data_IF_477505251095
#
_entry.id   IF_477505251095
#
_cell.length_a   1.000
_cell.length_b   1.000
_cell.length_c   1.000
_cell.angle_alpha   90.00
_cell.angle_beta   90.00
_cell.angle_gamma   90.00
#
_symmetry.space_group_name_H-M   'P 1'
#
loop_
_entity.id
_entity.type
_entity.pdbx_description
1 polymer ?
#
# COMPACT_ATOMS: atom_id res chain seq x y z
N UNK A 1 -3.75 -7.95 -10.92
CA UNK A 1 -4.70 -7.19 -11.64
C UNK A 1 -4.52 -5.93 -12.23
N UNK A 2 -4.15 -4.81 -12.98
CA UNK A 2 -3.91 -3.50 -13.21
C UNK A 2 -5.15 -2.66 -12.18
N UNK A 3 -4.33 -1.88 -11.81
CA UNK A 3 -5.15 -0.30 -10.76
C UNK A 3 -6.08 -0.09 -12.00
N UNK A 4 -7.35 -0.31 -11.09
CA UNK A 4 -8.83 0.41 -11.80
C UNK A 4 -9.91 0.65 -10.96
N UNK A 5 -9.57 1.79 -10.56
CA UNK A 5 -11.11 2.69 -9.24
C UNK A 5 -11.97 2.91 -10.16
N UNK A 6 -13.47 2.47 -9.04
CA UNK A 6 -14.63 2.94 -9.56
C UNK A 6 -14.94 4.19 -8.31
N UNK A 7 -15.81 5.14 -8.55
CA UNK A 7 -16.17 5.55 -7.21
C UNK A 7 -17.77 5.31 -6.87
N UNK A 8 -18.23 5.59 -5.42
CA UNK A 8 -19.61 5.22 -5.23
C UNK A 8 -19.88 5.94 -4.50
N UNK A 9 -21.16 7.27 -5.15
CA UNK A 9 -21.19 8.14 -4.95
C UNK A 9 -22.67 7.86 -4.03
N UNK A 10 -22.98 7.80 -2.87
CA UNK A 10 -24.08 7.01 -1.54
C UNK A 10 -24.85 8.00 -1.07
N UNK A 11 -25.90 7.65 -1.71
CA UNK A 11 -27.44 8.60 -1.20
C UNK A 11 -27.11 10.21 -1.24
N UNK A 12 -26.70 10.91 -2.07
CA UNK A 12 -26.43 12.23 -1.91
C UNK A 12 -28.40 13.14 -2.64
N UNK A 13 -28.77 12.14 -1.53
CA UNK A 13 -30.35 12.90 -2.04
C UNK A 13 -30.96 13.92 -1.21
N UNK A 14 -32.25 14.60 -1.96
CA UNK A 14 -32.98 15.50 -0.94
C UNK A 14 -33.04 15.60 0.58
N UNK A 15 -33.71 14.33 0.86
CA UNK A 15 -33.95 14.21 2.17
C UNK A 15 -32.72 13.99 3.12
N UNK A 16 -31.85 13.30 2.63
CA UNK A 16 -30.50 13.58 3.50
C UNK A 16 -29.36 14.77 3.69
N UNK A 17 -30.22 15.64 2.99
CA UNK A 17 -29.55 17.12 2.93
C UNK A 17 -30.26 18.46 3.50
N UNK A 18 -29.69 18.95 4.22
CA UNK A 18 -30.49 20.50 5.05
C UNK A 18 -30.48 21.17 3.66
N UNK A 19 -31.52 22.73 4.13
CA UNK A 19 -32.46 22.63 5.40
C UNK A 19 -33.81 21.89 5.61
N UNK A 20 -34.34 21.23 4.29
CA UNK A 20 -35.67 20.91 3.88
C UNK A 20 -35.62 19.43 4.20
N UNK A 21 -34.75 18.38 4.15
CA UNK A 21 -34.72 17.09 4.03
C UNK A 21 -35.08 15.97 5.59
N UNK A 22 -36.20 15.22 5.11
CA UNK A 22 -37.39 14.62 6.02
C UNK A 22 -36.01 13.88 7.11
N UNK A 23 -34.96 13.55 6.95
CA UNK A 23 -33.84 12.72 7.08
C UNK A 23 -32.12 13.75 7.20
N UNK A 24 -32.80 15.06 7.49
CA UNK A 24 -30.80 15.96 7.14
C UNK A 24 -30.26 15.81 7.58
N UNK A 25 -28.99 15.13 7.15
CA UNK A 25 -27.61 14.79 7.41
C UNK A 25 -26.98 16.53 7.82
N UNK A 26 -26.32 16.58 9.31
CA UNK A 26 -25.52 18.22 9.54
C UNK A 26 -24.68 17.89 8.68
N UNK A 27 -24.61 19.17 7.62
CA UNK A 27 -23.52 19.61 6.91
C UNK A 27 -23.46 18.50 5.74
N UNK A 28 -24.42 17.99 5.27
CA UNK A 28 -24.61 16.95 4.44
C UNK A 28 -24.36 17.62 3.22
N UNK A 29 -24.42 18.94 2.96
CA UNK A 29 -24.17 19.31 1.39
C UNK A 29 -22.82 20.26 1.29
N UNK A 30 -21.94 19.94 2.31
CA UNK A 30 -20.73 20.37 2.42
C UNK A 30 -19.22 19.59 1.63
N UNK A 31 -19.99 18.28 2.09
CA UNK A 31 -19.07 17.10 0.74
C UNK A 31 -19.57 17.35 -0.85
N UNK A 32 -20.65 18.23 -1.01
CA UNK A 32 -20.69 18.01 -2.76
C UNK A 32 -19.34 18.44 -3.35
N UNK A 33 -18.85 19.40 -3.21
CA UNK A 33 -18.15 20.41 -4.18
C UNK A 33 -16.65 19.52 -4.29
N UNK A 34 -15.96 18.35 -3.03
CA UNK A 34 -15.66 17.35 -3.19
C UNK A 34 -15.95 16.06 -4.08
N UNK A 35 -16.99 15.58 -3.90
CA UNK A 35 -17.97 14.65 -4.99
C UNK A 35 -17.83 14.70 -6.08
N UNK A 36 -18.24 16.54 -6.75
CA UNK A 36 -18.08 16.54 -7.77
C UNK A 36 -16.47 16.72 -8.79
N UNK A 37 -15.99 17.48 -7.79
CA UNK A 37 -14.11 17.15 -8.14
C UNK A 37 -14.29 16.20 -8.30
N UNK A 38 -14.25 14.83 -7.64
CA UNK A 38 -14.04 13.16 -7.85
C UNK A 38 -14.75 12.96 -8.88
N UNK A 39 -15.89 13.35 -9.14
CA UNK A 39 -16.62 12.64 -10.10
C UNK A 39 -16.16 13.42 -11.81
N UNK A 40 -15.51 14.36 -11.72
CA UNK A 40 -15.15 15.33 -12.43
C UNK A 40 -13.45 14.28 -13.27
N UNK A 41 -13.12 13.22 -12.33
CA UNK A 41 -11.90 12.73 -12.97
C UNK A 41 -11.49 11.86 -13.64
N UNK A 42 -10.99 11.73 -14.71
CA UNK A 42 -10.76 11.16 -15.85
C UNK A 42 -10.18 9.39 -15.29
N UNK A 43 -9.71 10.00 -13.98
CA UNK A 43 -8.89 8.64 -13.40
C UNK A 43 -9.49 7.69 -13.08
N UNK A 44 -11.15 7.97 -12.99
CA UNK A 44 -12.01 7.37 -12.31
C UNK A 44 -12.46 6.20 -13.44
N UNK A 45 -12.70 4.92 -13.40
CA UNK A 45 -12.95 4.39 -14.60
C UNK A 45 -14.33 4.19 -14.83
N UNK A 46 -15.01 4.12 -13.39
CA UNK A 46 -16.52 3.81 -13.28
C UNK A 46 -17.60 4.68 -12.09
N UNK A 47 -18.05 5.48 -12.43
CA UNK A 47 -19.06 6.34 -11.55
C UNK A 47 -20.16 6.27 -10.80
N UNK A 48 -20.36 6.04 -9.85
CA UNK A 48 -21.86 4.44 -9.68
C UNK A 48 -22.59 6.32 -8.69
N UNK A 49 -23.35 6.53 -8.33
CA UNK A 49 -24.44 6.93 -8.13
C UNK A 49 -25.77 5.50 -7.14
N UNK A 50 -25.90 6.03 -5.72
CA UNK A 50 -27.21 5.20 -5.29
C UNK A 50 -27.83 6.37 -4.69
N UNK A 51 -29.07 5.20 -4.56
CA UNK A 51 -30.54 6.09 -3.93
C UNK A 51 -31.18 5.00 -3.08
N UNK A 52 -31.21 5.48 -2.01
CA UNK A 52 -32.44 4.77 -0.92
C UNK A 52 -33.59 5.26 -2.24
N UNK A 53 -34.92 4.46 -2.14
CA UNK A 53 -36.00 4.31 -3.18
C UNK A 53 -36.84 3.73 -2.10
N UNK A 54 -37.44 4.01 -1.09
CA UNK A 54 -38.09 3.00 -0.06
C UNK A 54 -39.84 2.91 -0.95
N UNK A 55 -40.53 2.19 -0.79
CA UNK A 55 -41.86 2.02 -0.55
C UNK A 55 -42.46 2.77 0.37
N UNK A 56 -43.78 3.58 0.42
CA UNK A 56 -44.15 4.03 1.53
C UNK A 56 -44.51 3.35 2.76
N UNK A 57 -44.64 1.87 2.51
CA UNK A 57 -45.05 1.26 3.45
C UNK A 57 -43.52 0.50 4.49
N UNK A 58 -42.46 0.43 3.57
CA UNK A 58 -41.04 0.04 4.27
C UNK A 58 -41.04 0.24 5.87
N UNK A 59 -40.69 -0.74 5.93
CA UNK A 59 -39.99 -1.09 7.11
C UNK A 59 -39.48 -0.19 8.20
N UNK A 60 -38.22 -0.27 7.96
CA UNK A 60 -37.51 1.00 8.50
C UNK A 60 -38.55 2.63 9.05
N UNK A 61 -39.38 2.69 8.53
CA UNK A 61 -39.95 3.79 8.30
C UNK A 61 -41.08 3.96 10.12
N UNK A 62 -40.82 4.84 11.25
CA UNK A 62 -41.37 4.66 12.48
C UNK A 62 -42.94 5.09 12.25
N UNK A 63 -43.50 5.77 11.47
CA UNK A 63 -44.89 5.63 10.72
C UNK A 63 -45.65 4.59 10.83
N UNK A 64 -45.11 3.04 10.22
CA UNK A 64 -45.52 2.23 9.88
C UNK A 64 -45.68 1.31 10.61
N UNK A 65 -45.05 1.35 12.37
CA UNK A 65 -44.76 0.57 13.37
C UNK A 65 -46.12 1.41 14.86
N UNK A 66 -46.72 0.39 15.13
CA UNK A 66 -47.89 0.65 16.28
C UNK A 66 -47.04 1.56 17.56
N UNK A 67 -47.50 2.03 18.16
CA UNK A 67 -47.00 3.15 20.09
C UNK A 67 -46.77 1.29 20.58
N UNK A 68 -45.83 1.49 21.26
CA UNK A 68 -44.98 2.77 21.65
C UNK A 68 -43.66 2.89 20.92
N UNK A 69 -43.78 1.71 20.19
CA UNK A 69 -42.42 1.27 19.02
C UNK A 69 -42.37 1.80 17.70
N UNK A 70 -42.31 3.22 17.81
CA UNK A 70 -42.96 4.08 16.76
C UNK A 70 -42.28 5.76 16.36
N UNK A 71 -41.22 5.80 17.09
CA UNK A 71 -40.72 6.73 17.27
C UNK A 71 -39.31 7.17 16.36
N UNK A 72 -39.19 7.81 15.41
CA UNK A 72 -37.90 8.24 14.77
C UNK A 72 -36.93 8.10 16.04
N UNK A 73 -35.48 6.96 14.99
CA UNK A 73 -33.79 7.48 15.95
C UNK A 73 -34.22 7.02 17.43
N UNK A 74 -35.23 6.66 18.39
CA UNK A 74 -35.02 6.09 19.33
C UNK A 74 -35.78 4.80 19.04
N UNK A 75 -36.37 4.38 18.35
CA UNK A 75 -37.20 3.01 18.44
C UNK A 75 -36.05 1.83 17.42
N UNK A 76 -36.68 0.85 18.05
CA UNK A 76 -36.28 -0.38 17.52
C UNK A 76 -37.19 -1.73 17.38
N UNK A 77 -37.79 -2.15 16.19
CA UNK A 77 -37.90 -3.49 15.89
C UNK A 77 -37.00 -4.72 15.76
N UNK A 78 -37.35 -6.10 15.52
CA UNK A 78 -37.17 -7.41 15.18
C UNK A 78 -37.14 -7.50 13.89
N UNK A 79 -36.30 -6.69 12.77
CA UNK A 79 -36.93 -7.24 11.59
C UNK A 79 -36.27 -8.82 10.96
N UNK A 80 -37.36 -9.58 10.60
CA UNK A 80 -36.79 -10.74 10.11
C UNK A 80 -36.65 -11.05 8.71
N UNK A 81 -35.40 -11.71 8.37
CA UNK A 81 -34.57 -12.67 7.00
C UNK A 81 -35.66 -12.78 6.37
N UNK A 82 -36.09 -12.07 5.34
CA UNK A 82 -36.94 -12.64 3.67
C UNK A 82 -36.63 -13.47 3.32
N UNK A 83 -35.27 -14.16 3.13
CA UNK A 83 -34.97 -15.15 2.50
C UNK A 83 -35.16 -16.83 3.54
N UNK A 84 -36.22 -17.33 3.08
CA UNK A 84 -37.10 -18.66 3.72
C UNK A 84 -35.90 -19.51 4.09
N UNK A 85 -34.61 -19.54 3.74
CA UNK A 85 -33.70 -20.83 3.94
C UNK A 85 -33.09 -20.22 5.33
N UNK A 86 -33.61 -18.97 6.49
CA UNK A 86 -32.61 -18.98 7.56
C UNK A 86 -33.64 -17.83 8.27
N UNK A 87 -35.46 -18.49 8.53
CA UNK A 87 -36.47 -17.73 8.48
C UNK A 87 -36.23 -17.08 10.74
N UNK A 88 -35.38 -17.80 10.90
CA UNK A 88 -35.50 -17.57 12.44
C UNK A 88 -34.11 -16.32 12.88
N UNK A 89 -33.62 -15.75 11.93
CA UNK A 89 -32.57 -15.07 12.17
C UNK A 89 -33.13 -13.65 11.47
N UNK A 90 -32.53 -13.17 12.61
CA UNK A 90 -33.65 -11.40 13.05
C UNK A 90 -32.56 -10.31 12.84
N UNK A 91 -32.73 -9.45 13.13
CA UNK A 91 -31.71 -8.58 13.40
C UNK A 91 -32.54 -7.01 13.75
N UNK A 92 -32.04 -5.95 14.39
CA UNK A 92 -32.28 -5.19 14.82
C UNK A 92 -32.30 -3.62 13.90
N UNK A 93 -33.36 -3.35 13.64
CA UNK A 93 -33.23 -2.26 12.76
C UNK A 93 -33.84 -1.17 13.60
N UNK A 94 -33.43 0.51 13.66
CA UNK A 94 -33.54 1.36 13.97
C UNK A 94 -34.64 2.11 13.14
N UNK A 95 -35.47 2.69 13.71
CA UNK A 95 -36.99 3.24 13.08
C UNK A 95 -36.48 4.87 12.86
N UNK A 96 -36.46 5.20 11.69
CA UNK A 96 -36.17 6.72 10.69
C UNK A 96 -37.51 7.19 10.66
N UNK A 97 -37.48 8.70 10.34
CA UNK A 97 -38.73 9.42 9.85
C UNK A 97 -38.75 8.96 8.14
N UNK A 98 -40.01 9.24 7.69
CA UNK A 98 -40.35 8.61 6.45
C UNK A 98 -39.43 9.30 5.18
N UNK A 99 -39.10 9.23 4.64
CA UNK A 99 -37.62 9.91 3.84
C UNK A 99 -37.33 8.66 2.65
N UNK A 100 -37.02 9.43 1.47
CA UNK A 100 -36.47 8.65 0.09
C UNK A 100 -37.57 7.99 -0.38
N UNK A 101 -38.86 8.17 -0.62
CA UNK A 101 -40.07 7.28 -0.82
C UNK A 101 -40.01 7.71 -2.39
N UNK A 102 -40.27 6.49 -2.78
CA UNK A 102 -40.48 6.30 -4.20
C UNK A 102 -41.06 7.15 -5.32
N UNK A 103 -40.85 7.95 -5.84
CA UNK A 103 -41.28 9.22 -6.93
C UNK A 103 -41.21 10.32 -6.37
N UNK A 104 -41.36 10.16 -5.38
CA UNK A 104 -40.93 11.82 -4.83
C UNK A 104 -39.46 12.65 -4.79
N UNK A 105 -39.61 14.17 -4.78
CA UNK A 105 -38.55 15.01 -5.04
C UNK A 105 -37.34 14.39 -3.67
N UNK A 106 -37.97 14.10 -2.44
CA UNK A 106 -37.11 13.87 -1.09
C UNK A 106 -35.85 12.28 -2.02
N UNK A 107 -36.54 11.78 -2.63
CA UNK A 107 -35.34 10.80 -3.02
C UNK A 107 -34.69 10.96 -4.66
N UNK A 108 -35.13 11.99 -4.79
CA UNK A 108 -34.21 12.87 -6.17
C UNK A 108 -32.31 12.91 -5.34
N UNK A 109 -31.23 12.37 -6.44
CA UNK A 109 -30.29 13.24 -6.33
C UNK A 109 -30.13 14.33 -6.01
N UNK A 110 -29.47 15.24 -4.94
CA UNK A 110 -29.54 16.93 -5.19
C UNK A 110 -29.39 17.33 -6.40
N UNK A 111 -29.96 19.07 -7.19
CA UNK A 111 -29.46 19.24 -7.87
C UNK A 111 -27.72 19.72 -7.59
N UNK A 112 -27.24 19.81 -6.98
CA UNK A 112 -25.68 20.68 -6.72
C UNK A 112 -25.19 19.19 -7.09
N UNK A 113 -25.19 18.06 -7.38
CA UNK A 113 -24.81 17.34 -7.39
C UNK A 113 -24.40 17.06 -9.14
N UNK A 114 -23.40 16.72 -9.95
CA UNK A 114 -23.08 16.73 -11.35
C UNK A 114 -23.82 15.47 -11.54
N UNK A 115 -24.97 14.97 -11.42
CA UNK A 115 -25.32 13.77 -12.14
C UNK A 115 -24.90 13.47 -13.35
N UNK A 116 -24.57 14.49 -14.25
CA UNK A 116 -24.34 13.91 -15.86
C UNK A 116 -22.68 13.31 -15.65
N UNK A 117 -21.78 13.64 -14.87
CA UNK A 117 -20.79 13.06 -14.73
C UNK A 117 -20.70 11.34 -14.22
N UNK A 118 -22.30 11.07 -13.89
CA UNK A 118 -22.22 9.78 -13.46
C UNK A 118 -22.93 8.72 -14.11
N UNK A 119 -22.46 7.30 -14.47
CA UNK A 119 -22.13 6.77 -15.50
C UNK A 119 -23.60 5.73 -14.81
N UNK A 120 -23.14 5.47 -13.84
CA UNK A 120 -24.72 4.34 -12.98
C UNK A 120 -25.24 4.81 -12.21
N UNK A 121 -26.77 4.90 -11.99
CA UNK A 121 -27.55 5.47 -10.79
C UNK A 121 -28.06 3.50 -10.34
N UNK A 122 -27.94 3.01 -9.00
CA UNK A 122 -28.25 2.30 -8.45
C UNK A 122 -29.36 2.26 -6.80
N UNK A 123 -30.52 2.22 -7.02
CA UNK A 123 -31.91 1.89 -6.12
C UNK A 123 -31.95 1.12 -5.00
N UNK A 124 -31.98 1.29 -4.16
CA UNK A 124 -31.83 0.21 -3.14
C UNK A 124 -32.95 0.63 -2.23
N UNK A 125 -33.13 -0.31 -0.99
CA UNK A 125 -34.19 -0.56 0.11
C UNK A 125 -35.48 -0.41 -1.01
N UNK A 126 -35.81 -1.12 -1.61
CA UNK A 126 -36.83 -0.82 -2.68
C UNK A 126 -37.66 -2.04 -2.00
N UNK A 127 -37.48 -3.08 -1.32
CA UNK A 127 -38.56 -4.31 -0.63
C UNK A 127 -38.99 -3.63 0.83
N UNK A 128 -40.51 -3.61 1.06
CA UNK A 128 -40.94 -2.84 1.68
C UNK A 128 -40.61 -3.69 3.48
N UNK A 129 -40.13 -5.13 3.30
CA UNK A 129 -40.12 -5.73 4.56
C UNK A 129 -38.65 -5.88 5.20
N UNK A 130 -37.41 -5.31 4.21
CA UNK A 130 -36.40 -5.37 4.56
C UNK A 130 -35.43 -3.94 4.50
N UNK A 131 -34.95 -3.61 5.58
CA UNK A 131 -33.84 -2.87 5.24
C UNK A 131 -32.39 -2.78 4.37
N UNK A 132 -31.98 -2.08 3.80
CA UNK A 132 -30.68 -2.57 2.73
C UNK A 132 -29.90 -0.52 3.03
N UNK A 133 -28.96 -0.78 3.56
CA UNK A 133 -28.04 0.50 3.91
C UNK A 133 -26.96 -0.04 2.55
N UNK A 134 -26.46 -1.23 2.81
CA UNK A 134 -25.85 -1.71 1.65
C UNK A 134 -26.16 -1.20 0.41
N UNK A 135 -25.31 -0.82 -0.50
CA UNK A 135 -25.56 -0.96 -2.13
C UNK A 135 -25.17 -2.35 -2.85
N UNK A 136 -24.77 -3.42 -1.98
CA UNK A 136 -24.62 -4.77 -1.99
C UNK A 136 -24.87 -5.46 -1.51
N UNK A 137 -26.00 -5.43 -0.55
CA UNK A 137 -26.96 -6.52 0.01
C UNK A 137 -27.85 -6.15 1.04
N UNK A 138 -28.61 -6.48 1.37
CA UNK A 138 -29.64 -6.57 2.42
C UNK A 138 -28.90 -5.90 3.93
N UNK A 139 -29.68 -5.68 5.03
CA UNK A 139 -29.17 -5.95 6.14
C UNK A 139 -28.81 -7.37 6.55
N UNK A 140 -29.15 -8.75 5.92
CA UNK A 140 -29.09 -9.59 6.30
C UNK A 140 -28.15 -10.31 5.65
N UNK A 141 -27.39 -9.72 4.13
CA UNK A 141 -26.02 -9.87 3.35
C UNK A 141 -27.25 -11.01 1.93
N UNK A 142 -27.97 -10.71 2.13
CA UNK A 142 -28.65 -11.15 0.69
C UNK A 142 -28.41 -10.25 -0.08
N UNK A 143 -28.31 -10.67 -1.01
CA UNK A 143 -28.38 -10.55 -2.95
C UNK A 143 -29.84 -10.66 -3.27
N UNK A 144 -30.95 -9.33 -3.45
CA UNK A 144 -31.93 -9.50 -3.67
C UNK A 144 -32.19 -8.26 -4.86
N UNK A 145 -31.19 -8.41 -5.99
CA UNK A 145 -31.06 -7.71 -7.30
C UNK A 145 -32.44 -8.44 -7.86
N UNK A 146 -33.30 -7.82 -8.76
CA UNK A 146 -34.11 -8.74 -9.22
C UNK A 146 -35.51 -9.20 -9.08
N UNK A 147 -35.42 -9.18 -7.55
CA UNK A 147 -36.26 -9.55 -6.24
C UNK A 147 -37.22 -8.48 -5.82
N UNK A 148 -36.63 -7.08 -5.76
CA UNK A 148 -37.12 -6.32 -5.67
C UNK A 148 -36.48 -5.41 -4.02
N UNK A 149 -35.48 -5.50 -3.79
CA UNK A 149 -34.50 -4.86 -2.96
C UNK A 149 -33.43 -3.94 -3.63
N UNK A 150 -33.01 -4.19 -4.37
CA UNK A 150 -31.85 -3.65 -5.12
C UNK A 150 -32.48 -3.59 -7.00
N UNK A 151 -31.95 -2.82 -7.53
CA UNK A 151 -32.17 -2.62 -9.60
C UNK A 151 -30.88 -3.26 -10.22
N UNK A 152 -29.60 -3.19 -9.26
CA UNK A 152 -28.69 -3.76 -9.94
C UNK A 152 -27.73 -4.35 -9.17
N UNK A 153 -27.03 -5.30 -9.65
CA UNK A 153 -26.08 -5.71 -8.73
C UNK A 153 -24.71 -5.98 -8.66
N UNK A 154 -24.66 -4.72 -7.84
CA UNK A 154 -23.58 -3.71 -7.60
C UNK A 154 -21.87 -4.47 -7.69
N UNK A 155 -22.06 -5.78 -7.02
CA UNK A 155 -20.66 -6.58 -6.95
C UNK A 155 -20.56 -7.00 -8.22
N UNK A 156 -21.83 -7.85 -9.14
CA UNK A 156 -21.24 -8.34 -10.66
C UNK A 156 -21.26 -7.08 -11.84
N UNK A 157 -21.79 -6.00 -11.46
CA UNK A 157 -21.44 -4.86 -12.23
C UNK A 157 -20.04 -4.36 -12.37
N UNK A 158 -19.62 -4.67 -11.10
CA UNK A 158 -18.12 -4.08 -10.77
C UNK A 158 -16.71 -4.77 -11.43
N UNK A 159 -17.40 -6.23 -10.63
CA UNK A 159 -16.18 -7.33 -11.34
C UNK A 159 -16.56 -7.72 -12.92
N UNK A 160 -17.87 -7.56 -13.43
CA UNK A 160 -18.13 -7.40 -15.27
C UNK A 160 -17.08 -6.01 -15.98
N UNK A 161 -16.84 -5.21 -15.13
CA UNK A 161 -15.81 -3.63 -15.63
C UNK A 161 -14.22 -4.09 -15.24
N UNK A 162 -14.07 -5.27 -14.66
CA UNK A 162 -12.74 -5.24 -13.99
C UNK A 162 -12.52 -4.40 -13.09
N UNK A 163 -13.05 -3.91 -12.28
CA UNK A 163 -12.97 -2.78 -11.34
C UNK A 163 -12.00 -3.70 -9.74
N UNK A 164 -10.87 -2.58 -9.88
CA UNK A 164 -9.82 -3.22 -8.79
C UNK A 164 -10.16 -2.64 -7.41
N UNK A 165 -10.09 -1.41 -7.29
CA UNK A 165 -10.44 -0.50 -6.23
C UNK A 165 -11.75 0.14 -6.18
N UNK A 166 -12.43 0.29 -5.06
CA UNK A 166 -13.92 1.34 -4.93
C UNK A 166 -13.78 2.00 -3.66
N UNK A 167 -13.71 3.30 -4.26
CA UNK A 167 -14.15 4.88 -3.67
C UNK A 167 -15.36 5.10 -3.04
N UNK A 168 -15.52 5.39 -1.85
CA UNK A 168 -16.58 5.44 -1.27
C UNK A 168 -16.77 6.85 -0.37
N UNK A 169 -17.93 7.33 -0.78
CA UNK A 169 -18.20 9.33 -0.23
C UNK A 169 -19.45 9.20 -0.44
N UNK A 170 -20.35 9.83 0.16
CA UNK A 170 -21.28 10.07 0.38
C UNK A 170 -22.23 10.62 1.70
N UNK A 171 -23.82 10.06 1.81
CA UNK A 171 -24.19 10.29 3.13
C UNK A 171 -25.17 8.68 3.29
N UNK A 172 -25.16 8.20 4.76
CA UNK A 172 -24.80 8.75 5.97
C UNK A 172 -23.41 7.98 6.68
N UNK A 173 -21.91 8.79 6.81
CA UNK A 173 -20.61 8.05 7.00
C UNK A 173 -21.14 6.42 8.27
N UNK A 174 -21.92 6.78 8.45
CA UNK A 174 -21.96 5.93 9.70
C UNK A 174 -23.08 4.62 9.41
N UNK A 175 -23.78 4.61 8.31
CA UNK A 175 -25.53 3.67 8.13
C UNK A 175 -24.81 3.58 6.41
N UNK A 176 -24.83 3.97 5.25
CA UNK A 176 -25.04 3.73 4.40
C UNK A 176 -23.78 3.59 3.70
N UNK A 177 -22.76 4.53 3.72
CA UNK A 177 -21.26 5.04 3.49
C UNK A 177 -20.47 3.33 4.26
N UNK A 178 -20.64 3.40 5.52
CA UNK A 178 -20.06 2.33 6.02
C UNK A 178 -20.29 0.95 5.68
N UNK A 179 -21.85 0.24 5.27
CA UNK A 179 -21.89 -0.55 5.17
C UNK A 179 -21.95 -1.12 3.61
N UNK A 180 -22.04 -0.02 3.23
CA UNK A 180 -21.24 0.43 1.04
C UNK A 180 -19.99 -0.43 1.30
N UNK A 181 -18.97 0.75 1.98
CA UNK A 181 -17.92 0.12 2.06
C UNK A 181 -17.41 -1.38 2.96
N UNK A 182 -18.29 -1.85 3.48
CA UNK A 182 -18.21 -3.23 4.54
C UNK A 182 -18.40 -4.16 3.03
N UNK A 183 -19.58 -3.80 2.26
CA UNK A 183 -19.98 -4.75 1.27
C UNK A 183 -19.03 -4.65 0.41
N UNK A 184 -18.31 -3.80 0.16
CA UNK A 184 -16.75 -4.03 -1.34
C UNK A 184 -16.04 -4.60 -1.00
N UNK A 185 -15.81 -4.94 0.71
CA UNK A 185 -14.79 -5.15 1.02
C UNK A 185 -15.36 -6.74 0.73
N UNK A 186 -16.25 -7.36 1.59
CA UNK A 186 -16.68 -8.59 1.60
C UNK A 186 -17.03 -9.24 0.14
N UNK A 187 -17.19 -8.27 -0.92
CA UNK A 187 -16.87 -8.64 -2.28
C UNK A 187 -15.82 -8.63 -2.88
N UNK A 188 -14.52 -8.12 -2.26
CA UNK A 188 -13.36 -8.81 -3.01
C UNK A 188 -13.05 -7.30 -3.16
N UNK A 189 -12.82 -6.26 -2.95
CA UNK A 189 -12.57 -5.01 -3.65
C UNK A 189 -11.91 -4.64 -2.91
N UNK A 190 -11.01 -4.04 -2.70
CA UNK A 190 -9.56 -2.73 -2.19
C UNK A 190 -10.74 -1.55 -2.19
N UNK A 191 -11.26 -1.04 -0.85
CA UNK A 191 -12.15 -0.29 -0.62
C UNK A 191 -11.52 1.11 -0.14
N UNK A 192 -11.72 2.22 -0.55
CA UNK A 192 -11.25 3.36 0.43
C UNK A 192 -12.28 4.44 0.74
N UNK A 193 -12.39 4.89 1.90
CA UNK A 193 -13.80 5.40 2.26
C UNK A 193 -12.92 6.92 2.23
N UNK A 194 -13.40 8.29 1.83
CA UNK A 194 -13.15 9.75 1.66
C UNK A 194 -13.58 10.43 2.77
N UNK A 195 -12.45 10.61 3.48
CA UNK A 195 -13.06 10.88 5.42
C UNK A 195 -13.81 12.48 4.81
N UNK A 196 -13.06 13.39 4.22
CA UNK A 196 -13.59 14.78 4.29
C UNK A 196 -15.14 14.40 2.85
N UNK A 197 -15.77 13.20 1.93
CA UNK A 197 -16.25 13.02 1.54
C UNK A 197 -17.47 12.42 2.03
N UNK A 198 -17.59 12.37 3.37
CA UNK A 198 -19.32 11.99 3.99
C UNK A 198 -19.62 12.79 5.37
N UNK A 199 -20.71 12.54 5.36
CA UNK A 199 -20.77 13.00 7.10
C UNK A 199 -21.66 11.63 7.62
N UNK A 200 -22.08 11.95 8.85
CA UNK A 200 -22.92 11.11 9.66
C UNK A 200 -24.07 11.67 10.14
N UNK A 201 -24.74 10.40 10.40
CA UNK A 201 -26.79 10.79 10.95
C UNK A 201 -25.99 11.37 12.18
N UNK A 202 -25.19 10.73 13.23
CA UNK A 202 -24.74 10.90 13.81
C UNK A 202 -23.38 11.37 14.40
N UNK A 203 -22.89 12.78 14.05
CA UNK A 203 -21.88 13.44 14.30
C UNK A 203 -20.68 12.99 15.28
N UNK A 204 -21.08 12.08 16.54
CA UNK A 204 -19.94 11.47 17.12
C UNK A 204 -19.75 10.10 16.64
N UNK A 205 -20.14 9.62 15.76
CA UNK A 205 -19.97 7.79 15.45
C UNK A 205 -18.93 7.76 14.64
N UNK A 206 -18.17 8.61 14.32
CA UNK A 206 -17.47 8.92 13.06
C UNK A 206 -15.96 7.80 13.62
N UNK A 207 -15.73 8.36 14.41
CA UNK A 207 -14.18 7.74 15.93
C UNK A 207 -14.65 6.58 15.47
N UNK A 208 -15.82 5.73 15.60
CA UNK A 208 -16.25 4.30 15.88
C UNK A 208 -16.33 3.83 14.75
N UNK A 209 -16.91 4.31 13.82
CA UNK A 209 -17.30 3.87 12.15
C UNK A 209 -15.69 3.91 11.63
N UNK A 210 -14.85 4.69 11.95
CA UNK A 210 -13.54 4.56 11.22
C UNK A 210 -12.58 3.30 11.53
N UNK A 211 -12.82 3.41 12.68
CA UNK A 211 -12.50 2.15 13.44
C UNK A 211 -12.18 0.90 13.17
N UNK A 212 -13.99 0.75 12.69
CA UNK A 212 -14.82 -0.88 12.06
C UNK A 212 -14.23 -0.51 10.62
N UNK A 213 -13.95 0.16 9.95
CA UNK A 213 -13.94 0.08 8.73
C UNK A 213 -12.31 -0.30 8.37
N UNK A 214 -11.56 0.34 9.66
CA UNK A 214 -10.37 -0.41 9.22
C UNK A 214 -9.40 -1.54 9.68
N UNK A 215 -10.36 -1.91 10.73
CA UNK A 215 -10.57 -3.74 11.29
C UNK A 215 -10.85 -4.61 9.91
N UNK A 216 -11.86 -3.76 9.47
CA UNK A 216 -12.17 -4.50 8.16
C UNK A 216 -11.63 -5.07 7.06
N UNK A 217 -10.42 -4.42 6.95
CA UNK A 217 -9.40 -4.18 6.08
C UNK A 217 -9.60 -2.80 5.05
N UNK A 218 -10.67 -2.32 5.11
CA UNK A 218 -10.86 -0.88 4.14
C UNK A 218 -10.07 0.13 4.64
N UNK A 219 -9.46 0.93 3.70
CA UNK A 219 -8.60 2.42 4.30
C UNK A 219 -9.73 3.63 4.47
N UNK A 220 -9.53 4.15 4.86
CA UNK A 220 -9.77 5.33 5.28
C UNK A 220 -8.80 6.79 5.13
N UNK A 221 -8.51 7.54 4.13
CA UNK A 221 -8.03 8.23 3.64
C UNK A 221 -8.52 9.80 3.74
N UNK A 222 -7.86 11.23 4.29
CA UNK A 222 -7.97 12.37 4.09
C UNK A 222 -7.55 12.75 2.83
N UNK A 223 -8.38 13.63 1.66
CA UNK A 223 -8.18 14.31 0.86
C UNK A 223 -7.12 15.59 0.79
N UNK A 224 -7.02 15.46 2.52
CA UNK A 224 -6.32 16.96 3.24
C UNK A 224 -5.08 16.47 3.96
N UNK A 225 -4.29 14.84 4.11
CA UNK A 225 -3.94 14.89 4.83
C UNK A 225 -2.38 15.00 3.61
N UNK A 226 -1.26 15.07 4.47
CA UNK A 226 -0.36 15.47 3.82
C UNK A 226 0.25 14.67 2.55
N UNK A 227 -0.14 13.01 2.90
CA UNK A 227 -0.04 11.64 1.91
C UNK A 227 -0.69 12.38 0.65
N UNK A 228 -2.18 12.73 0.62
CA UNK A 228 -2.75 12.93 -0.79
C UNK A 228 -1.99 14.39 -1.51
N UNK A 229 -1.21 14.97 -1.51
CA UNK A 229 -0.31 15.71 -1.60
C UNK A 229 1.10 15.07 -2.20
N UNK A 230 1.18 14.13 -1.21
CA UNK A 230 2.72 13.48 -1.45
C UNK A 230 2.66 12.14 -2.67
N UNK A 231 1.40 11.27 -2.44
CA UNK A 231 1.48 10.03 -3.01
C UNK A 231 0.82 10.90 -4.52
N UNK A 232 0.38 12.13 -4.90
CA UNK A 232 0.02 12.51 -5.84
C UNK A 232 1.17 12.91 -6.91
N UNK A 233 2.41 13.28 -6.35
CA UNK A 233 3.73 13.90 -6.35
C UNK A 233 4.72 13.53 -5.59
N UNK A 234 4.79 11.81 -4.91
CA UNK A 234 5.81 11.40 -4.23
C UNK A 234 7.12 11.47 -4.93
N UNK A 235 7.81 11.83 -6.59
CA UNK A 235 8.82 12.09 -7.05
C UNK A 235 9.20 13.34 -6.55
N UNK A 236 8.31 14.46 -6.02
CA UNK A 236 9.11 15.50 -5.80
C UNK A 236 9.72 15.56 -3.95
N UNK A 237 9.51 14.98 -3.19
CA UNK A 237 9.40 14.62 -2.05
C UNK A 237 10.99 14.86 -2.03
N UNK A 238 11.38 15.56 -0.41
CA UNK A 238 12.69 15.42 -0.35
C UNK A 238 13.71 16.61 -1.39
N UNK A 239 12.48 17.14 -1.90
CA UNK A 239 13.13 18.30 -2.91
C UNK A 239 12.91 20.18 -3.01
N UNK A 240 13.84 21.08 -2.80
CA UNK A 240 13.14 22.60 -3.34
C UNK A 240 12.06 22.67 -4.10
N UNK A 241 11.06 23.41 -3.21
CA UNK A 241 10.01 23.53 -4.52
C UNK A 241 10.28 23.96 -5.49
N UNK A 242 11.49 24.74 -5.98
CA UNK A 242 11.68 24.81 -7.52
C UNK A 242 11.86 23.96 -8.12
N UNK A 243 12.30 22.93 -7.79
CA UNK A 243 12.95 21.77 -8.34
C UNK A 243 11.37 20.74 -8.89
N UNK A 244 10.50 20.97 -8.41
CA UNK A 244 9.10 20.43 -8.51
C UNK A 244 8.59 19.83 -9.98
N UNK A 245 8.75 19.09 -10.34
CA UNK A 245 8.31 18.42 -11.98
C UNK A 245 6.65 17.96 -11.97
N UNK A 246 6.19 18.86 -12.76
CA UNK A 246 4.65 18.25 -12.93
C UNK A 246 4.57 17.29 -13.36
N UNK A 247 5.14 16.09 -14.10
CA UNK A 247 5.30 14.71 -14.75
C UNK A 247 6.56 14.26 -13.61
N UNK A 248 6.26 12.56 -13.82
CA UNK A 248 7.15 11.69 -12.92
C UNK A 248 8.01 11.42 -13.39
N UNK A 249 9.73 11.96 -13.33
CA UNK A 249 10.68 11.34 -14.24
C UNK A 249 10.62 9.90 -14.57
N UNK A 250 11.04 9.55 -15.79
CA UNK A 250 11.07 8.06 -16.31
C UNK A 250 12.12 7.37 -15.53
N UNK A 251 12.90 7.54 -14.50
CA UNK A 251 13.58 6.55 -14.10
C UNK A 251 12.77 6.65 -12.32
N UNK A 252 11.92 7.14 -12.27
CA UNK A 252 11.02 6.66 -11.07
C UNK A 252 9.55 6.09 -11.61
N UNK A 253 9.49 5.96 -12.65
CA UNK A 253 8.19 5.65 -13.12
C UNK A 253 8.01 3.43 -13.20
N UNK A 254 6.94 3.73 -13.04
CA UNK A 254 6.64 1.64 -12.75
C UNK A 254 7.37 1.09 -11.13
N UNK A 255 7.69 2.18 -10.38
CA UNK A 255 8.23 1.71 -9.02
C UNK A 255 7.23 0.63 -8.11
N UNK A 256 7.87 -0.31 -7.69
CA UNK A 256 7.66 -0.88 -6.51
C UNK A 256 6.21 -0.14 -5.39
N UNK A 257 5.58 -0.83 -5.00
CA UNK A 257 4.62 0.14 -4.10
C UNK A 257 5.65 0.62 -2.26
N UNK A 258 6.30 -0.63 -2.18
CA UNK A 258 7.62 -0.73 -1.61
C UNK A 258 8.21 0.98 -1.23
N UNK A 259 8.67 0.84 -2.73
CA UNK A 259 9.74 1.96 -3.12
C UNK A 259 9.11 3.33 -3.35
N UNK A 260 7.60 3.57 -3.45
CA UNK A 260 6.51 4.41 -3.77
C UNK A 260 6.19 5.00 -2.37
N UNK A 261 6.06 4.23 -1.89
CA UNK A 261 6.18 4.53 0.43
C UNK A 261 7.69 5.04 0.57
N UNK A 262 9.02 4.50 0.67
CA UNK A 262 9.94 5.07 0.88
C UNK A 262 10.37 6.31 0.40
N UNK A 263 9.83 6.73 -1.07
CA UNK A 263 10.14 8.05 -1.90
C UNK A 263 9.32 9.23 -1.30
N UNK A 264 8.23 8.14 -0.62
CA UNK A 264 6.91 9.38 -0.50
C UNK A 264 7.29 10.00 1.19
N UNK A 265 8.25 9.22 1.70
CA UNK A 265 8.74 9.51 3.06
C UNK A 265 9.89 11.01 2.84
N UNK A 266 9.60 11.49 4.03
CA UNK A 266 10.69 12.87 4.41
C UNK A 266 12.20 11.88 4.89
N UNK A 267 13.43 12.98 3.96
CA UNK A 267 14.04 12.11 4.82
C UNK A 267 14.49 12.11 6.47
N UNK A 268 14.20 12.88 7.32
CA UNK A 268 13.98 12.71 8.82
C UNK A 268 13.13 11.78 8.95
N UNK A 269 12.11 11.26 8.10
CA UNK A 269 11.65 9.85 9.15
C UNK A 269 11.56 9.15 8.76
N UNK A 270 12.32 8.51 8.19
CA UNK A 270 13.31 7.55 7.26
C UNK A 270 14.09 6.60 8.35
N UNK A 271 13.20 5.47 8.40
CA UNK A 271 13.89 4.70 9.15
C UNK A 271 15.32 4.53 8.98
N UNK A 272 15.91 4.56 10.20
CA UNK A 272 17.56 4.19 10.47
C UNK A 272 17.75 2.44 11.24
N UNK A 273 18.32 1.76 10.61
CA UNK A 273 18.66 0.11 11.08
C UNK A 273 19.75 0.54 12.00
N UNK A 274 19.61 -0.11 13.39
CA UNK A 274 20.74 -0.07 14.32
C UNK A 274 21.45 -1.61 14.05
N UNK A 275 22.31 -1.79 14.66
CA UNK A 275 23.34 -3.03 14.72
C UNK A 275 22.31 -4.15 14.97
N UNK A 276 21.90 -3.86 16.23
CA UNK A 276 20.72 -5.00 16.42
C UNK A 276 19.87 -5.66 15.59
N UNK A 277 19.13 -4.60 15.28
CA UNK A 277 17.68 -4.60 14.20
C UNK A 277 18.73 -5.50 12.74
N UNK A 278 19.86 -4.46 12.46
CA UNK A 278 20.92 -5.56 11.25
C UNK A 278 21.20 -7.00 11.39
N UNK A 279 21.45 -7.25 12.55
CA UNK A 279 21.64 -8.44 13.25
C UNK A 279 20.14 -9.16 13.43
N UNK A 280 19.06 -8.67 13.61
CA UNK A 280 17.87 -9.47 14.31
C UNK A 280 16.83 -9.91 12.18
N UNK A 281 17.59 -9.03 11.73
CA UNK A 281 16.66 -9.55 9.79
C UNK A 281 17.63 -9.93 8.69
N UNK A 282 19.02 -10.08 9.05
CA UNK A 282 19.58 -11.29 9.24
C UNK A 282 19.86 -12.39 9.21
N UNK A 283 19.31 -12.88 10.46
CA UNK A 283 19.05 -14.43 11.59
C UNK A 283 17.69 -14.27 11.21
N UNK A 284 17.09 -13.80 10.63
CA UNK A 284 15.46 -13.95 10.56
C UNK A 284 15.31 -14.14 9.16
N UNK A 285 15.78 -14.14 8.38
CA UNK A 285 15.57 -13.62 7.23
C UNK A 285 14.65 -13.27 6.45
N UNK A 286 14.79 -11.94 7.23
CA UNK A 286 13.69 -10.91 6.55
C UNK A 286 14.45 -9.81 6.05
N UNK A 287 15.52 -9.48 5.42
CA UNK A 287 16.28 -9.22 4.34
C UNK A 287 15.05 -8.27 4.04
N UNK A 288 14.37 -8.39 3.01
CA UNK A 288 13.18 -7.58 2.62
C UNK A 288 12.78 -6.58 3.19
N UNK A 289 13.11 -5.99 4.67
CA UNK A 289 12.84 -5.18 5.72
C UNK A 289 13.87 -4.05 5.45
N UNK A 290 14.78 -4.33 4.57
CA UNK A 290 16.03 -3.41 4.39
C UNK A 290 15.59 -2.17 3.45
N UNK A 291 15.78 -1.07 3.97
CA UNK A 291 15.77 -0.15 2.90
C UNK A 291 16.14 1.14 2.80
N UNK A 292 16.60 2.00 2.04
CA UNK A 292 17.42 3.37 1.62
C UNK A 292 16.72 4.79 2.19
N UNK A 293 17.18 5.05 2.53
CA UNK A 293 17.02 6.51 2.69
C UNK A 293 16.36 7.31 1.79
N UNK A 294 15.13 7.63 1.72
CA UNK A 294 14.36 8.05 0.45
C UNK A 294 15.01 9.13 -0.78
N UNK A 295 16.16 9.87 -0.44
CA UNK A 295 17.03 10.58 -1.57
C UNK A 295 17.71 9.66 -2.26
N UNK A 296 18.45 8.58 -1.03
CA UNK A 296 19.20 7.53 -1.63
C UNK A 296 18.64 6.77 -2.64
N UNK A 297 17.49 6.67 -2.58
CA UNK A 297 16.40 5.45 -3.15
C UNK A 297 16.61 5.92 -4.46
N UNK A 298 15.69 7.15 -4.51
CA UNK A 298 15.92 8.20 -5.28
C UNK A 298 17.03 8.25 -6.55
N UNK A 299 18.22 8.14 -5.99
CA UNK A 299 19.06 8.79 -6.56
C UNK A 299 19.88 7.50 -7.33
N UNK A 300 19.61 6.22 -6.35
CA UNK A 300 19.86 4.92 -6.94
C UNK A 300 19.06 4.68 -7.92
N UNK A 301 17.98 4.89 -8.71
CA UNK A 301 17.35 4.61 -9.75
C UNK A 301 17.34 5.53 -10.38
N UNK A 302 17.54 6.70 -10.48
CA UNK A 302 18.35 7.75 -11.57
C UNK A 302 19.81 6.92 -11.85
N UNK A 303 20.79 6.50 -10.94
CA UNK A 303 21.86 6.00 -11.74
C UNK A 303 21.63 5.06 -12.45
N UNK A 304 20.49 4.21 -12.09
CA UNK A 304 20.18 2.10 -12.71
C UNK A 304 19.53 2.72 -13.86
N UNK A 305 18.93 4.25 -13.98
CA UNK A 305 18.26 4.42 -15.35
C UNK A 305 19.76 4.85 -16.42
N UNK A 306 20.45 5.66 -15.91
CA UNK A 306 21.49 6.30 -16.60
C UNK A 306 22.30 4.96 -16.74
N UNK A 307 22.83 4.20 -16.01
CA UNK A 307 23.79 3.07 -16.24
C UNK A 307 23.08 2.23 -17.57
N UNK A 308 21.77 2.23 -17.92
CA UNK A 308 20.86 1.18 -18.63
C UNK A 308 21.19 1.58 -19.91
N UNK A 309 21.46 3.00 -20.11
CA UNK A 309 21.34 3.93 -21.16
C UNK A 309 22.30 3.99 -21.53
N UNK A 310 23.83 4.11 -20.65
CA UNK A 310 25.03 4.42 -20.95
C UNK A 310 25.74 2.56 -21.51
N UNK A 311 25.06 1.63 -20.90
CA UNK A 311 26.06 0.43 -21.01
C UNK A 311 25.00 -1.10 -21.60
N UNK A 312 23.85 -0.39 -21.87
CA UNK A 312 22.58 -1.64 -22.44
C UNK A 312 22.14 -2.44 -21.30
N UNK A 313 23.15 -3.00 -19.71
CA UNK A 313 22.59 -3.29 -18.82
C UNK A 313 23.26 -3.11 -17.52
N UNK A 314 22.74 -2.99 -16.03
CA UNK A 314 23.67 -3.00 -15.01
C UNK A 314 24.47 -4.23 -14.80
N UNK A 315 24.17 -5.61 -15.27
CA UNK A 315 25.16 -6.67 -15.51
C UNK A 315 26.50 -5.95 -16.23
N UNK A 316 26.31 -5.25 -17.30
CA UNK A 316 27.27 -4.89 -17.94
C UNK A 316 28.62 -4.31 -17.61
N UNK A 317 27.63 -3.16 -17.21
CA UNK A 317 28.48 -1.81 -16.17
C UNK A 317 29.19 -3.08 -14.65
N UNK A 318 28.55 -3.93 -14.23
CA UNK A 318 29.24 -4.43 -12.94
C UNK A 318 30.04 -5.32 -12.98
N UNK A 319 30.03 -6.22 -14.43
CA UNK A 319 30.80 -6.99 -14.80
C UNK A 319 32.18 -6.18 -15.62
N UNK A 320 32.19 -5.73 -16.39
CA UNK A 320 32.80 -4.82 -17.21
C UNK A 320 33.65 -3.63 -16.36
N UNK A 321 33.07 -2.29 -15.86
CA UNK A 321 33.60 -1.25 -15.31
C UNK A 321 33.67 -2.00 -13.64
N UNK A 322 32.66 -2.13 -12.89
CA UNK A 322 32.80 -2.49 -11.37
C UNK A 322 33.82 -3.64 -11.20
N UNK A 323 33.65 -5.06 -11.23
CA UNK A 323 34.42 -5.87 -11.42
C UNK A 323 35.72 -6.23 -12.10
N UNK A 324 35.71 -5.44 -13.11
CA UNK A 324 36.53 -5.51 -14.40
C UNK A 324 36.85 -7.06 -14.63
N UNK A 325 36.14 -7.75 -14.88
CA UNK A 325 35.90 -9.55 -15.33
C UNK A 325 35.67 -9.36 -16.06
N UNK A 326 36.71 -9.67 -17.32
CA UNK A 326 36.67 -10.64 -18.81
C UNK A 326 35.61 -11.14 -19.00
N UNK A 327 35.63 -12.39 -18.25
CA UNK A 327 34.51 -13.73 -18.07
C UNK A 327 34.18 -13.97 -16.57
N UNK A 328 33.38 -14.31 -16.63
CA UNK A 328 32.08 -14.79 -15.09
C UNK A 328 32.67 -16.29 -15.02
N UNK A 329 32.98 -17.26 -15.94
CA UNK A 329 33.59 -18.36 -15.61
C UNK A 329 34.06 -18.59 -14.26
N UNK A 330 34.03 -19.68 -13.51
CA UNK A 330 35.13 -19.87 -12.24
C UNK A 330 36.11 -20.66 -12.73
N UNK A 331 37.16 -20.83 -11.99
CA UNK A 331 38.56 -20.98 -12.25
C UNK A 331 38.40 -22.78 -12.38
N UNK A 332 37.47 -23.36 -11.69
CA UNK A 332 37.55 -24.64 -11.42
C UNK A 332 37.83 -25.28 -9.98
N UNK A 333 38.44 -24.34 -9.13
CA UNK A 333 38.75 -24.50 -7.75
C UNK A 333 37.66 -24.69 -6.87
N UNK A 334 37.78 -24.87 -5.71
CA UNK A 334 36.59 -24.79 -4.48
C UNK A 334 36.41 -23.10 -4.40
N UNK A 335 35.21 -23.26 -4.43
CA UNK A 335 34.59 -21.70 -4.04
C UNK A 335 35.36 -20.54 -2.86
N UNK A 336 36.01 -19.55 -3.53
CA UNK A 336 36.74 -18.73 -2.21
C UNK A 336 37.79 -19.01 -1.89
N UNK A 337 38.11 -20.39 -3.04
CA UNK A 337 40.23 -20.60 -2.74
C UNK A 337 40.83 -19.50 -3.62
N UNK A 338 40.32 -19.47 -5.42
CA UNK A 338 40.85 -18.37 -6.21
C UNK A 338 40.56 -17.02 -5.97
N UNK A 339 41.46 -16.01 -5.36
CA UNK A 339 41.15 -14.50 -5.46
C UNK A 339 40.73 -14.17 -6.91
N UNK A 340 40.47 -14.70 -8.03
CA UNK A 340 39.95 -14.34 -9.07
C UNK A 340 38.38 -14.22 -9.74
N UNK A 341 38.37 -15.71 -8.91
CA UNK A 341 36.83 -16.06 -8.74
C UNK A 341 35.67 -14.98 -7.87
N UNK A 342 35.98 -14.20 -6.98
CA UNK A 342 35.62 -13.07 -6.47
C UNK A 342 36.26 -12.14 -6.08
N UNK A 343 35.23 -11.03 -5.62
CA UNK A 343 35.60 -9.57 -5.44
C UNK A 343 35.12 -9.35 -4.30
N UNK A 344 35.53 -8.51 -3.06
CA UNK A 344 35.01 -7.54 -1.91
C UNK A 344 35.21 -6.14 -2.26
N UNK A 345 33.87 -5.84 -2.55
CA UNK A 345 33.83 -4.06 -2.90
C UNK A 345 32.55 -3.30 -1.53
N UNK A 346 32.47 -2.48 -1.68
CA UNK A 346 31.93 -1.45 -0.97
C UNK A 346 30.06 -1.56 -1.63
N UNK A 347 28.96 -1.96 -1.07
CA UNK A 347 27.79 -1.63 -1.81
C UNK A 347 27.85 -0.20 -2.15
N UNK A 348 27.67 0.18 -3.23
CA UNK A 348 27.62 1.03 -4.22
C UNK A 348 26.52 2.10 -3.69
N UNK A 349 25.35 1.32 -2.94
CA UNK A 349 23.96 2.11 -2.72
C UNK A 349 24.01 1.50 -1.41
N UNK A 350 24.59 1.73 0.33
CA UNK A 350 24.22 1.28 1.18
C UNK A 350 22.86 1.45 1.36
N UNK A 351 22.09 0.67 2.27
CA UNK A 351 20.87 1.09 3.10
C UNK A 351 20.64 2.15 4.23
N UNK A 352 20.15 2.30 4.42
CA UNK A 352 19.70 3.72 5.80
C UNK A 352 20.89 2.47 7.50
N UNK A 353 21.65 2.66 7.21
CA UNK A 353 22.37 1.76 8.75
C UNK A 353 22.99 2.83 9.30
N UNK A 354 23.39 2.46 10.62
CA UNK A 354 24.12 3.36 11.40
C UNK A 354 25.78 3.33 10.72
N UNK A 355 26.21 4.29 11.09
CA UNK A 355 27.66 4.95 10.74
C UNK A 355 28.41 4.09 10.95
N UNK A 356 28.40 3.85 12.12
CA UNK A 356 29.21 2.54 12.24
C UNK A 356 29.08 1.40 12.02
N UNK A 357 28.57 0.78 10.67
CA UNK A 357 28.42 0.04 10.02
C UNK A 357 28.74 -0.27 8.67
N UNK A 358 30.18 -0.78 8.30
CA UNK A 358 30.31 -1.22 6.72
C UNK A 358 29.20 -2.03 5.99
N UNK A 359 28.88 -1.79 5.06
CA UNK A 359 27.90 -2.35 3.82
C UNK A 359 29.02 -2.98 2.58
N UNK A 360 29.56 -4.10 2.74
CA UNK A 360 30.15 -4.90 1.52
C UNK A 360 29.03 -5.72 0.78
N UNK A 361 29.57 -6.33 -0.07
CA UNK A 361 29.18 -6.66 -1.29
C UNK A 361 30.34 -7.56 -1.64
N UNK A 362 30.31 -9.13 -1.59
CA UNK A 362 31.13 -10.47 -2.41
C UNK A 362 30.52 -10.56 -3.59
N UNK A 363 31.26 -10.47 -4.37
CA UNK A 363 30.55 -10.81 -5.69
C UNK A 363 31.43 -12.23 -6.15
N UNK A 364 30.56 -13.35 -6.24
CA UNK A 364 31.27 -14.64 -7.01
C UNK A 364 31.04 -15.28 -8.21
N UNK A 365 31.73 -15.83 -8.99
CA UNK A 365 31.70 -16.56 -10.13
C UNK A 365 30.70 -17.80 -9.65
N UNK A 366 31.29 -18.38 -8.75
CA UNK A 366 30.52 -19.51 -8.57
C UNK A 366 28.82 -19.35 -8.30
N UNK A 367 27.52 -20.50 -8.04
CA UNK A 367 26.64 -20.22 -8.10
C UNK A 367 26.91 -20.68 -6.48
N UNK A 368 25.88 -19.72 -5.75
CA UNK A 368 25.62 -20.25 -4.28
C UNK A 368 24.36 -21.08 -4.11
N UNK A 369 24.45 -22.28 -3.95
CA UNK A 369 23.32 -23.30 -4.06
C UNK A 369 22.53 -23.27 -2.85
N UNK A 370 21.07 -23.50 -3.09
CA UNK A 370 19.97 -22.48 -2.60
C UNK A 370 19.41 -23.95 -2.70
N UNK A 371 17.91 -23.85 -1.63
CA UNK A 371 16.85 -25.00 -1.53
C UNK A 371 15.82 -24.48 -2.38
N UNK A 372 14.59 -25.11 -2.61
CA UNK A 372 12.99 -24.63 -2.94
C UNK A 372 12.77 -23.35 -2.88
N UNK A 373 13.08 -22.98 -1.36
CA UNK A 373 12.29 -21.42 -0.46
C UNK A 373 13.40 -20.52 -0.55
N UNK A 374 14.45 -20.85 -1.60
CA UNK A 374 15.51 -19.37 -1.80
C UNK A 374 16.63 -19.41 -0.59
N UNK A 375 16.59 -20.46 0.48
CA UNK A 375 17.40 -20.12 1.50
C UNK A 375 18.77 -21.40 1.28
N UNK A 376 19.95 -20.49 1.46
CA UNK A 376 21.31 -20.72 1.12
C UNK A 376 20.92 -22.21 1.66
N UNK A 377 21.49 -23.22 0.72
CA UNK A 377 21.83 -24.59 1.71
C UNK A 377 23.19 -24.76 2.83
N UNK A 378 22.65 -25.66 3.88
CA UNK A 378 23.69 -25.80 4.74
C UNK A 378 25.59 -25.99 4.18
N UNK A 379 25.75 -26.39 3.20
CA UNK A 379 27.21 -26.62 2.57
C UNK A 379 27.80 -25.37 2.36
N UNK A 380 26.64 -24.53 1.42
CA UNK A 380 27.25 -23.00 0.62
C UNK A 380 27.37 -22.30 1.96
N UNK A 381 26.10 -22.38 3.04
CA UNK A 381 26.61 -21.60 4.15
C UNK A 381 27.52 -21.95 5.08
N UNK A 382 28.16 -22.97 5.23
CA UNK A 382 29.31 -23.22 5.49
C UNK A 382 30.85 -22.57 4.71
N UNK A 383 30.71 -22.63 3.50
CA UNK A 383 31.49 -22.36 2.46
C UNK A 383 32.11 -20.69 2.77
N UNK A 384 30.81 -20.18 2.97
CA UNK A 384 30.43 -18.54 3.07
C UNK A 384 30.98 -18.40 4.71
N UNK A 385 30.60 -18.82 5.81
CA UNK A 385 31.31 -19.16 6.88
C UNK A 385 33.19 -19.22 7.31
N UNK A 386 33.55 -20.09 6.40
CA UNK A 386 34.51 -20.10 6.15
C UNK A 386 35.61 -19.13 5.58
N UNK A 387 34.96 -18.33 4.29
CA UNK A 387 35.39 -17.31 3.90
C UNK A 387 35.20 -16.37 4.37
N UNK A 388 34.43 -15.44 5.73
CA UNK A 388 34.29 -15.07 6.44
C UNK A 388 35.30 -15.04 7.57
N UNK A 389 35.47 -16.04 8.23
CA UNK A 389 36.52 -15.96 9.06
C UNK A 389 37.40 -15.78 8.31
N UNK A 390 38.20 -16.34 7.27
CA UNK A 390 39.38 -16.43 7.18
C UNK A 390 39.69 -14.57 6.40
N UNK A 391 38.78 -14.56 5.68
CA UNK A 391 38.98 -12.76 5.46
C UNK A 391 38.58 -11.74 6.31
N UNK A 392 38.06 -11.80 7.62
CA UNK A 392 37.75 -10.87 8.26
C UNK A 392 38.25 -10.98 9.61
N UNK A 393 38.19 -12.19 9.86
CA UNK A 393 37.83 -12.73 11.74
C UNK A 393 39.55 -12.67 12.29
N UNK A 394 39.38 -12.93 13.44
CA UNK A 394 41.06 -13.23 14.01
C UNK A 394 41.05 -14.54 14.35
N UNK A 395 42.08 -14.99 14.15
CA UNK A 395 42.60 -16.68 14.25
C UNK A 395 43.31 -16.75 15.83
N UNK A 396 43.31 -17.82 16.78
CA UNK A 396 43.87 -17.74 17.70
C UNK A 396 45.61 -17.30 17.93
N UNK A 397 45.79 -17.76 16.41
CA UNK A 397 47.48 -17.66 16.03
C UNK A 397 47.55 -16.48 15.96
N UNK A 398 47.41 -15.16 15.83
CA UNK A 398 47.40 -14.02 15.21
C UNK A 398 48.13 -13.25 16.50
N UNK A 399 49.16 -12.92 16.33
CA UNK A 399 49.99 -12.19 17.50
C UNK A 399 50.10 -9.95 17.08
N UNK A 400 49.54 -10.30 15.48
CA UNK A 400 50.20 -9.17 14.99
C UNK A 400 48.53 -7.93 15.38
N UNK A 401 49.44 -6.30 15.42
CA UNK A 401 48.35 -5.52 15.71
C UNK A 401 47.19 -5.11 15.34
N UNK A 402 46.23 -4.93 16.38
CA UNK A 402 44.67 -4.86 16.43
C UNK A 402 44.21 -4.49 15.36
N UNK A 403 44.43 -3.63 14.33
CA UNK A 403 43.78 -2.92 13.61
C UNK A 403 43.27 -3.38 12.34
N UNK A 404 43.27 -4.82 11.93
CA UNK A 404 43.14 -5.43 10.60
C UNK A 404 42.33 -6.74 10.38
N UNK A 405 41.33 -6.98 11.65
CA UNK A 405 40.40 -7.68 12.06
C UNK A 405 39.41 -7.38 13.12
N UNK A 406 38.14 -7.80 12.79
CA UNK A 406 37.08 -8.25 14.00
C UNK A 406 36.53 -9.57 14.56
N UNK A 407 35.45 -9.47 15.24
CA UNK A 407 35.15 -10.27 15.83
C UNK A 407 33.70 -10.47 15.29
N UNK A 408 33.73 -12.70 15.08
CA UNK A 408 32.72 -12.70 14.42
C UNK A 408 30.74 -12.21 14.66
N UNK A 409 31.55 -11.86 15.81
CA UNK A 409 29.95 -11.40 16.34
C UNK A 409 29.47 -10.21 16.07
N UNK A 410 30.60 -9.31 15.26
CA UNK A 410 30.51 -7.99 14.36
C UNK A 410 29.72 -8.38 13.18
N UNK A 411 30.28 -9.35 12.51
CA UNK A 411 29.74 -9.93 10.82
C UNK A 411 28.30 -10.55 10.88
N UNK A 412 27.96 -9.52 10.04
CA UNK A 412 26.52 -10.39 9.18
C UNK A 412 26.64 -10.72 7.88
N UNK A 413 25.61 -11.34 7.50
CA UNK A 413 25.78 -11.59 5.98
C UNK A 413 24.50 -12.06 6.08
N UNK A 414 23.96 -12.13 4.69
CA UNK A 414 22.51 -12.05 4.32
C UNK A 414 22.88 -12.24 2.38
N UNK A 415 21.98 -13.29 1.75
CA UNK A 415 22.10 -13.22 0.23
C UNK A 415 20.46 -12.51 -0.29
N UNK A 416 20.69 -11.70 -0.94
CA UNK A 416 19.15 -11.44 -1.23
C UNK A 416 18.45 -12.09 -2.10
N UNK A 417 17.04 -12.59 -2.01
CA UNK A 417 16.62 -13.45 -3.03
C UNK A 417 16.49 -12.96 -4.31
N UNK A 418 15.45 -14.22 -5.10
CA UNK A 418 15.71 -13.50 -6.41
C UNK A 418 15.03 -12.69 -6.70
N UNK A 419 13.66 -12.44 -5.97
CA UNK A 419 12.80 -10.98 -6.41
C UNK A 419 13.28 -10.17 -5.71
N UNK A 420 14.44 -9.46 -4.88
CA UNK A 420 15.13 -8.58 -5.00
C UNK A 420 16.44 -8.24 -4.97
N UNK A 421 16.82 -9.04 -5.98
CA UNK A 421 17.64 -8.86 -6.46
C UNK A 421 18.17 -8.30 -7.81
N UNK A 422 18.74 -7.33 -8.07
CA UNK A 422 19.12 -6.37 -9.14
C UNK A 422 19.71 -6.68 -10.23
N UNK A 423 20.66 -8.04 -9.71
CA UNK A 423 21.85 -8.52 -10.93
C UNK A 423 21.34 -10.02 -10.70
N UNK A 424 20.82 -10.56 -12.03
CA UNK A 424 20.83 -12.31 -11.68
C UNK A 424 21.32 -13.27 -12.26
N UNK A 425 22.44 -12.48 -13.14
CA UNK A 425 23.32 -13.72 -13.73
C UNK A 425 24.68 -13.30 -12.63
N UNK A 426 24.87 -12.83 -12.22
CA UNK A 426 25.97 -12.85 -11.09
C UNK A 426 26.16 -12.85 -9.73
N UNK A 427 26.32 -14.29 -9.09
CA UNK A 427 25.95 -14.23 -7.93
C UNK A 427 27.09 -13.55 -6.89
N UNK A 428 25.94 -12.98 -5.63
CA UNK A 428 26.91 -11.85 -4.46
C UNK A 428 25.93 -12.44 -3.78
N UNK A 429 26.44 -11.92 -2.31
CA UNK A 429 26.18 -11.93 -0.77
C UNK A 429 26.49 -10.63 -0.18
N UNK A 430 25.71 -10.05 0.73
CA UNK A 430 26.10 -8.90 1.40
C UNK A 430 26.85 -8.82 2.54
N UNK A 431 27.82 -8.70 2.72
CA UNK A 431 28.39 -8.71 4.48
C UNK A 431 28.58 -7.31 5.00
N UNK A 432 27.90 -7.18 6.02
CA UNK A 432 28.22 -5.83 7.20
C UNK A 432 29.05 -6.59 8.15
N UNK A 433 29.60 -5.12 8.67
CA UNK A 433 30.80 -5.01 9.82
C UNK A 433 30.67 -4.37 10.54
N UNK A 434 29.81 -4.33 11.50
CA UNK A 434 30.02 -3.31 12.81
C UNK A 434 31.54 -3.11 13.20
N UNK A 435 31.79 -1.30 13.69
CA UNK A 435 32.54 -1.05 13.27
C UNK A 435 33.94 -1.42 13.12
N UNK A 436 34.14 -1.83 11.79
CA UNK A 436 34.68 -2.37 11.02
C UNK A 436 36.13 -1.28 11.05
N UNK A 437 37.50 -1.92 11.35
CA UNK A 437 38.96 -0.93 11.35
C UNK A 437 38.90 -0.63 9.63
N UNK A 438 39.60 0.97 9.24
CA UNK A 438 40.14 1.26 8.44
C UNK A 438 40.91 0.53 7.36
N UNK A 439 41.83 -0.15 7.73
CA UNK A 439 43.01 -0.46 7.35
C UNK A 439 42.39 -2.13 7.31
N UNK A 440 41.15 -2.61 7.99
CA UNK A 440 40.67 -4.16 7.51
C UNK A 440 39.83 -3.97 6.03
N UNK A 441 39.06 -2.65 6.01
CA UNK A 441 38.43 -2.48 4.89
C UNK A 441 39.09 -1.79 3.36
N UNK A 442 39.98 -1.59 3.83
CA UNK A 442 41.19 -0.72 2.66
C UNK A 442 41.40 -2.43 2.43
N UNK A 443 42.29 -2.98 2.97
CA UNK A 443 42.81 -4.40 2.98
C UNK A 443 42.06 -5.34 1.99
N UNK A 444 41.04 -5.09 2.91
CA UNK A 444 39.70 -6.61 1.56
C UNK A 444 38.93 -6.17 0.75
N UNK A 445 38.58 -4.82 0.28
CA UNK A 445 38.31 -3.89 -0.55
C UNK A 445 39.14 -3.32 -1.56
N UNK A 446 40.75 -3.35 -1.10
CA UNK A 446 41.83 -3.03 -2.19
C UNK A 446 41.67 -1.33 -2.37
N UNK A 447 41.23 -0.77 -1.62
CA UNK A 447 40.88 0.83 -1.87
C UNK A 447 39.73 0.99 -1.98
N UNK A 448 38.59 0.55 -2.73
CA UNK A 448 37.21 0.46 -2.94
C UNK A 448 37.08 1.64 -2.27
N UNK A 449 35.78 2.15 -3.10
CA UNK A 449 35.03 3.39 -2.77
C UNK A 449 33.48 2.95 -3.17
N UNK A 450 32.27 3.49 -2.47
CA UNK A 450 30.91 3.28 -2.65
C UNK A 450 30.51 4.31 -3.86
N UNK A 451 29.94 3.66 -5.43
CA UNK A 451 29.70 4.01 -6.01
C UNK A 451 28.92 5.70 -6.59
N UNK A 452 27.78 5.47 -4.96
CA UNK A 452 27.40 6.93 -4.79
C UNK A 452 28.18 8.09 -4.34
N UNK A 453 29.15 7.78 -3.52
CA UNK A 453 29.54 8.93 -3.74
C UNK A 453 30.79 9.95 -4.07
N UNK A 454 30.80 9.47 -5.56
CA UNK A 454 31.34 9.81 -6.72
C UNK A 454 30.06 10.13 -7.55
N UNK A 455 28.50 9.51 -7.77
CA UNK A 455 27.76 10.48 -8.23
C UNK A 455 27.37 11.64 -7.64
N UNK A 456 27.15 11.53 -6.46
CA UNK A 456 26.17 12.51 -5.71
C UNK A 456 27.24 13.62 -5.57
N UNK A 457 28.23 13.58 -6.01
CA UNK A 457 29.22 14.92 -5.65
C UNK A 457 29.37 15.09 -7.38
N UNK A 458 28.96 14.63 -8.01
CA UNK A 458 28.87 15.27 -9.96
C UNK A 458 27.28 15.74 -9.99
N UNK A 459 25.66 15.22 -9.30
CA UNK A 459 25.13 15.56 -9.37
C UNK A 459 24.22 16.82 -8.45
N UNK A 460 25.09 17.08 -7.19
CA UNK A 460 24.97 18.01 -6.22
C UNK A 460 26.11 19.45 -6.22
N UNK A 461 26.56 19.53 -7.09
CA UNK A 461 27.76 20.19 -7.61
C UNK A 461 27.50 20.91 -8.58
#
# INVERSE_FOLDING_TARGET
MDFKPALVVVDVQNDFCPPDGSLAVAGGRDIIPLINKLLASDKIALKVATQDFHPEDHISFASNHPPPNNKPFESFIDMKNIVGNRPDQTMKQRLWPVHCVQGTKGADLVQELNSADVDITVTKGMDARVEMYSAFSDSFGNLTSGAGGVNIDLADLLKSQNITHVYVVGLAGDYCVKDTALGARKAGFSTIVIEEGQRCVDPGSWDEVRDVLKQSGAAVVSVNSEESTFAAYYWNINRPREEWTEECPEALKNMSAKDIGIISTKDEDCHHFSWEEVKSLAETNQVDRFQRKATALRAYREYVYELKQKYGSVLAFIQHERLQWQDVTPSGEEPFVNPNDYKVVYNDWPYHLDGDIAHLVVWTKWVIDELPNEEVTEKAKSQIEAFLQDTFCSNESDTGEGDIKVDRDQIVWFKNWKSLKSVHALEHFHVMIYQAPDKLLEKVTRGDRPGSESWTKFHDG
#
